data_IF_508677171623
#
_entry.id   IF_508677171623
#
_cell.length_a   1.000
_cell.length_b   1.000
_cell.length_c   1.000
_cell.angle_alpha   90.00
_cell.angle_beta   90.00
_cell.angle_gamma   90.00
#
_symmetry.space_group_name_H-M   'P 1'
#
loop_
_entity.id
_entity.type
_entity.pdbx_description
1 polymer ?
#
# COMPACT_ATOMS: atom_id res chain seq x y z
N UNK A 1 -2.55 39.61 47.16
CA UNK A 1 -2.69 38.74 48.51
C UNK A 1 -2.61 36.97 48.38
N UNK A 2 -1.73 36.79 48.18
CA UNK A 2 -0.40 36.25 48.87
C UNK A 2 -0.73 35.53 50.00
N UNK A 3 -0.20 33.95 49.97
CA UNK A 3 -0.06 33.18 50.77
C UNK A 3 1.08 31.96 50.18
N UNK A 4 2.50 32.50 50.46
CA UNK A 4 3.53 31.89 50.39
C UNK A 4 3.64 30.54 51.88
N UNK A 5 4.26 29.86 51.31
CA UNK A 5 5.03 28.99 52.43
C UNK A 5 6.42 27.91 51.65
N UNK A 6 7.37 28.70 51.40
CA UNK A 6 8.54 27.51 50.89
C UNK A 6 8.31 26.20 51.84
N UNK A 7 9.51 25.32 51.86
CA UNK A 7 10.84 25.03 51.38
C UNK A 7 10.72 23.22 51.28
N UNK A 8 11.82 22.74 50.32
CA UNK A 8 13.22 22.79 49.80
C UNK A 8 13.86 21.43 50.23
N UNK A 9 15.27 21.24 49.51
CA UNK A 9 15.50 19.53 48.72
C UNK A 9 16.30 18.78 49.66
N UNK A 10 16.54 18.09 48.77
CA UNK A 10 17.76 17.20 48.57
C UNK A 10 17.49 16.00 47.49
N UNK A 11 18.21 15.58 46.62
CA UNK A 11 19.89 14.62 46.46
C UNK A 11 19.10 13.38 46.58
N UNK A 12 19.78 12.08 45.97
CA UNK A 12 21.36 11.62 44.87
C UNK A 12 21.56 11.23 44.27
N UNK A 13 21.59 10.62 43.31
CA UNK A 13 22.32 9.52 42.30
C UNK A 13 21.71 8.34 42.16
N UNK A 14 22.12 8.42 40.49
CA UNK A 14 22.41 7.03 39.53
C UNK A 14 23.70 6.27 40.28
N UNK A 15 24.24 5.09 39.63
CA UNK A 15 24.31 5.05 38.27
C UNK A 15 24.06 3.76 37.49
N UNK A 16 23.97 3.26 36.50
CA UNK A 16 24.38 2.18 35.31
C UNK A 16 25.19 0.65 35.62
N UNK A 17 24.45 0.08 35.28
CA UNK A 17 25.03 -1.33 34.35
C UNK A 17 25.12 -1.70 33.18
N UNK A 18 26.33 -1.96 32.48
CA UNK A 18 26.67 -2.37 31.31
C UNK A 18 26.75 -4.08 31.47
N UNK A 19 26.57 -4.80 30.41
CA UNK A 19 27.51 -5.97 29.92
C UNK A 19 26.77 -6.65 29.28
N UNK A 20 26.87 -6.92 27.79
CA UNK A 20 28.15 -7.99 27.09
C UNK A 20 27.63 -9.19 27.32
N UNK A 21 27.49 -9.34 25.82
CA UNK A 21 27.89 -10.39 24.82
C UNK A 21 27.83 -11.97 24.93
N UNK A 22 27.31 -12.57 24.15
CA UNK A 22 27.35 -13.93 23.92
C UNK A 22 26.87 -14.71 22.81
N UNK A 23 28.05 -15.00 21.42
CA UNK A 23 27.95 -15.89 20.20
C UNK A 23 27.59 -17.14 20.41
N UNK A 24 26.65 -17.46 19.33
CA UNK A 24 26.46 -19.25 18.45
C UNK A 24 25.69 -19.18 17.61
N UNK A 25 25.88 -18.90 16.70
CA UNK A 25 26.41 -20.25 15.28
C UNK A 25 25.15 -21.27 15.09
N UNK A 26 25.21 -21.54 13.99
CA UNK A 26 24.98 -22.28 12.85
C UNK A 26 23.49 -22.93 12.95
N UNK A 27 22.44 -22.53 11.91
CA UNK A 27 22.39 -23.84 10.86
C UNK A 27 21.24 -23.56 9.60
N UNK A 28 21.76 -23.62 8.61
CA UNK A 28 21.52 -24.14 7.29
C UNK A 28 20.10 -25.15 6.80
N UNK A 29 19.47 -24.62 5.40
CA UNK A 29 18.37 -25.78 4.82
C UNK A 29 17.44 -25.16 4.07
N UNK A 30 17.54 -24.67 3.35
CA UNK A 30 16.23 -25.40 2.45
C UNK A 30 15.18 -24.62 2.02
N UNK A 31 15.50 -23.65 1.00
CA UNK A 31 13.53 -22.86 -0.07
C UNK A 31 13.29 -24.29 -0.80
N UNK A 32 11.88 -24.47 -1.28
CA UNK A 32 11.23 -24.59 -2.10
C UNK A 32 10.75 -24.35 -3.30
N UNK A 33 10.70 -24.72 -4.10
CA UNK A 33 10.92 -23.72 -5.71
C UNK A 33 9.26 -23.02 -5.93
N UNK A 34 9.33 -21.83 -6.37
CA UNK A 34 8.32 -21.40 -7.33
C UNK A 34 7.52 -22.74 -8.41
N UNK A 35 6.21 -22.51 -8.09
CA UNK A 35 5.62 -23.30 -9.41
C UNK A 35 5.32 -22.40 -10.36
N UNK A 36 5.27 -22.61 -11.39
CA UNK A 36 4.81 -21.79 -12.83
C UNK A 36 3.73 -22.22 -13.15
N UNK A 37 2.84 -20.94 -13.60
CA UNK A 37 1.85 -20.80 -14.43
C UNK A 37 1.45 -21.64 -15.59
N UNK A 38 0.57 -22.05 -15.60
CA UNK A 38 -0.23 -23.08 -16.52
C UNK A 38 -1.44 -22.24 -17.58
N UNK A 39 -1.45 -22.02 -18.46
CA UNK A 39 -2.54 -21.63 -19.46
C UNK A 39 -4.06 -22.09 -19.76
N UNK A 40 -5.20 -21.11 -19.14
CA UNK A 40 -6.49 -21.56 -19.04
C UNK A 40 -6.47 -20.96 -20.41
N UNK A 41 -7.19 -21.71 -21.46
CA UNK A 41 -7.85 -21.30 -22.96
C UNK A 41 -8.87 -22.29 -23.50
N UNK A 42 -10.02 -22.12 -23.51
CA UNK A 42 -11.04 -23.04 -23.79
C UNK A 42 -11.25 -23.05 -25.05
N UNK A 43 -12.09 -24.23 -25.68
CA UNK A 43 -13.29 -24.02 -26.97
C UNK A 43 -14.36 -25.18 -26.70
N UNK A 44 -15.58 -24.58 -27.14
CA UNK A 44 -16.44 -25.34 -27.08
C UNK A 44 -17.00 -26.24 -28.16
N UNK A 45 -18.55 -27.15 -27.57
CA UNK A 45 -19.14 -27.56 -28.67
C UNK A 45 -18.91 -29.57 -28.55
N UNK A 46 -20.26 -30.23 -28.18
CA UNK A 46 -21.57 -30.14 -29.03
C UNK A 46 -22.75 -30.49 -28.23
N UNK A 47 -23.44 -30.16 -28.33
CA UNK A 47 -25.28 -30.58 -27.73
C UNK A 47 -25.83 -31.39 -28.28
N UNK A 48 -26.36 -32.61 -27.89
CA UNK A 48 -27.58 -33.19 -28.02
C UNK A 48 -27.56 -34.53 -28.13
N UNK A 49 -29.15 -35.00 -28.38
CA UNK A 49 -29.30 -36.49 -27.13
C UNK A 49 -29.92 -37.86 -28.01
N UNK A 50 -29.64 -38.81 -27.35
CA UNK A 50 -30.53 -40.09 -27.51
C UNK A 50 -31.17 -40.34 -26.37
N UNK A 51 -32.25 -40.61 -25.92
CA UNK A 51 -33.71 -41.33 -26.30
C UNK A 51 -33.80 -42.81 -25.98
N UNK A 52 -34.59 -43.17 -25.36
CA UNK A 52 -35.10 -44.36 -25.31
C UNK A 52 -34.22 -45.51 -24.42
N UNK A 53 -34.64 -45.63 -22.94
CA UNK A 53 -34.70 -47.49 -22.47
C UNK A 53 -36.30 -47.91 -22.19
N UNK A 54 -36.41 -48.77 -22.93
CA UNK A 54 -37.73 -49.62 -22.73
C UNK A 54 -36.74 -51.14 -22.25
N UNK A 55 -37.73 -52.43 -21.09
CA UNK A 55 -36.71 -52.74 -20.63
C UNK A 55 -36.94 -54.41 -21.44
N UNK A 56 -35.71 -54.75 -21.45
CA UNK A 56 -35.48 -56.04 -21.98
C UNK A 56 -35.40 -56.85 -20.65
N UNK A 57 -35.96 -58.21 -20.31
CA UNK A 57 -35.30 -58.99 -20.03
C UNK A 57 -34.33 -59.51 -20.14
N UNK A 58 -33.78 -59.63 -19.28
CA UNK A 58 -32.17 -61.11 -19.08
C UNK A 58 -32.72 -61.97 -18.29
N UNK A 59 -32.81 -63.46 -18.76
CA UNK A 59 -32.81 -64.51 -18.25
C UNK A 59 -32.09 -64.86 -16.97
N UNK A 60 -32.43 -65.31 -15.75
CA UNK A 60 -31.63 -65.67 -14.77
C UNK A 60 -30.94 -67.10 -14.72
N UNK A 61 -29.52 -66.90 -14.94
CA UNK A 61 -28.80 -67.53 -15.37
C UNK A 61 -28.14 -68.24 -13.65
N UNK A 62 -28.28 -69.10 -13.43
CA UNK A 62 -28.48 -70.05 -11.48
C UNK A 62 -27.06 -70.10 -11.69
N UNK A 63 -25.68 -69.81 -11.71
CA UNK A 63 -24.04 -69.51 -11.98
C UNK A 63 -23.67 -68.54 -11.96
N UNK A 64 -24.48 -67.06 -12.01
CA UNK A 64 -23.85 -65.64 -11.81
C UNK A 64 -23.29 -65.62 -10.76
N UNK A 65 -22.03 -65.76 -9.70
CA UNK A 65 -21.25 -65.58 -8.24
C UNK A 65 -21.28 -63.82 -9.05
N UNK A 66 -22.44 -63.22 -8.34
CA UNK A 66 -22.47 -61.64 -8.53
C UNK A 66 -21.57 -60.67 -7.80
N UNK A 67 -19.94 -60.86 -8.18
CA UNK A 67 -18.65 -60.14 -7.56
C UNK A 67 -19.69 -59.07 -6.91
N UNK A 68 -19.80 -58.79 -6.09
CA UNK A 68 -20.55 -57.70 -5.34
C UNK A 68 -19.46 -56.87 -4.85
N UNK A 69 -18.66 -55.86 -5.62
CA UNK A 69 -17.55 -55.11 -4.25
C UNK A 69 -17.93 -54.98 -3.13
N UNK A 70 -17.20 -55.68 -2.29
CA UNK A 70 -17.86 -56.36 -1.22
C UNK A 70 -17.37 -55.03 -0.22
N UNK A 71 -18.88 -54.26 0.30
CA UNK A 71 -18.48 -53.82 0.89
C UNK A 71 -18.78 -54.71 2.42
N UNK A 72 -18.00 -54.32 3.49
CA UNK A 72 -17.63 -55.63 4.36
C UNK A 72 -19.73 -56.13 5.41
N UNK A 73 -19.10 -57.40 5.37
CA UNK A 73 -20.50 -57.68 6.22
C UNK A 73 -19.91 -57.28 7.58
N UNK A 74 -20.72 -55.87 8.76
CA UNK A 74 -20.66 -56.16 10.07
C UNK A 74 -21.48 -56.80 10.75
N UNK A 75 -20.97 -57.26 11.98
CA UNK A 75 -21.68 -58.12 12.62
C UNK A 75 -21.54 -57.18 14.12
N UNK A 76 -22.79 -56.68 14.45
CA UNK A 76 -22.74 -55.85 15.56
C UNK A 76 -23.66 -56.80 17.19
N UNK A 77 -22.28 -56.67 18.07
CA UNK A 77 -22.84 -57.49 19.62
C UNK A 77 -22.63 -56.01 20.48
N UNK A 78 -23.45 -56.59 21.27
CA UNK A 78 -23.80 -56.01 22.17
C UNK A 78 -22.78 -55.73 23.48
N UNK A 79 -21.45 -56.57 23.25
CA UNK A 79 -20.33 -56.71 24.09
C UNK A 79 -19.38 -55.76 23.71
N UNK A 80 -19.63 -54.67 22.96
CA UNK A 80 -18.33 -53.38 22.56
C UNK A 80 -19.10 -52.34 24.03
N UNK A 81 -18.28 -51.77 23.90
CA UNK A 81 -17.90 -50.55 24.79
C UNK A 81 -19.58 -49.58 24.29
N UNK A 82 -20.16 -49.57 24.84
CA UNK A 82 -21.11 -48.55 25.03
C UNK A 82 -20.89 -47.03 24.61
N UNK A 83 -21.48 -46.12 23.62
CA UNK A 83 -21.36 -44.47 24.30
C UNK A 83 -22.70 -43.95 23.59
N UNK A 84 -22.78 -43.22 25.09
CA UNK A 84 -24.07 -42.39 25.03
C UNK A 84 -23.69 -40.99 24.15
N UNK A 85 -24.68 -41.14 23.55
CA UNK A 85 -24.36 -39.47 22.35
C UNK A 85 -25.99 -38.88 22.66
N UNK A 86 -25.63 -37.42 23.27
CA UNK A 86 -26.65 -36.57 23.34
C UNK A 86 -26.61 -35.58 21.99
N UNK A 87 -28.06 -35.80 21.21
CA UNK A 87 -28.28 -35.10 20.03
C UNK A 87 -28.56 -33.84 20.34
N UNK A 88 -28.43 -32.62 20.09
CA UNK A 88 -29.10 -31.42 20.48
C UNK A 88 -30.52 -31.53 19.86
N UNK A 89 -31.93 -30.91 20.32
CA UNK A 89 -32.91 -30.77 19.34
C UNK A 89 -33.15 -29.43 18.35
N UNK A 90 -31.90 -28.24 19.19
CA UNK A 90 -32.08 -27.31 18.45
C UNK A 90 -31.06 -26.66 18.52
N UNK A 91 -30.68 -26.08 17.30
CA UNK A 91 -29.15 -25.09 17.38
C UNK A 91 -29.32 -23.73 17.26
N UNK A 92 -28.91 -22.59 18.05
CA UNK A 92 -29.23 -21.64 18.23
C UNK A 92 -28.70 -20.29 16.97
N UNK A 93 -29.72 -20.56 16.09
CA UNK A 93 -29.17 -19.06 14.76
C UNK A 93 -28.58 -17.80 15.19
N UNK A 94 -27.84 -17.94 16.03
CA UNK A 94 -27.09 -16.43 16.14
C UNK A 94 -25.74 -16.02 14.84
N UNK A 95 -26.21 -14.68 14.42
CA UNK A 95 -25.07 -14.17 13.77
C UNK A 95 -23.64 -14.25 14.39
N UNK A 96 -22.73 -14.25 13.76
CA UNK A 96 -21.08 -13.82 14.72
C UNK A 96 -21.17 -12.24 14.94
N UNK A 97 -21.11 -11.52 16.07
CA UNK A 97 -21.24 -10.77 16.42
C UNK A 97 -20.25 -9.37 15.44
N UNK A 98 -21.13 -8.03 14.94
CA UNK A 98 -19.89 -7.58 13.87
C UNK A 98 -19.96 -6.26 15.10
N UNK A 99 -18.52 -5.95 14.72
CA UNK A 99 -18.56 -4.56 15.64
C UNK A 99 -19.11 -3.21 15.19
N UNK A 100 -20.10 -3.30 15.96
CA UNK A 100 -21.20 -1.78 15.37
C UNK A 100 -20.14 -0.63 15.90
N UNK A 101 -19.82 -0.03 14.85
CA UNK A 101 -18.79 1.13 14.86
C UNK A 101 -20.52 2.20 14.51
N UNK A 102 -20.28 3.07 15.72
CA UNK A 102 -21.48 4.01 15.56
C UNK A 102 -20.87 5.29 14.85
N UNK A 103 -21.63 5.28 13.68
CA UNK A 103 -21.35 6.21 12.87
C UNK A 103 -22.12 8.03 13.25
N UNK A 104 -21.47 8.82 13.16
CA UNK A 104 -21.20 10.16 13.42
C UNK A 104 -21.33 10.97 12.27
N UNK A 105 -22.23 11.54 11.77
CA UNK A 105 -22.17 12.46 10.55
C UNK A 105 -21.32 14.00 10.89
N UNK A 106 -20.41 14.33 10.52
CA UNK A 106 -19.48 15.08 10.50
C UNK A 106 -19.29 15.94 9.31
N UNK A 107 -19.69 17.45 9.53
CA UNK A 107 -18.72 18.23 8.26
C UNK A 107 -17.89 18.17 8.28
N UNK A 108 -16.49 17.50 7.32
CA UNK A 108 -14.95 17.85 7.82
C UNK A 108 -14.90 19.18 5.91
N UNK A 109 -13.23 19.52 6.68
CA UNK A 109 -12.89 20.45 5.33
C UNK A 109 -11.36 20.24 5.73
N UNK A 110 -11.31 19.99 4.33
CA UNK A 110 -9.87 19.13 3.79
C UNK A 110 -8.74 20.68 2.90
N UNK A 111 -7.60 20.92 4.26
CA UNK A 111 -6.72 21.99 3.57
C UNK A 111 -5.60 20.97 2.96
N UNK A 112 -4.76 21.92 1.83
CA UNK A 112 -3.51 21.21 1.12
C UNK A 112 -2.75 22.30 1.84
N UNK A 113 -1.15 21.83 1.07
CA UNK A 113 -0.23 22.87 1.36
C UNK A 113 -0.39 23.71 0.00
N UNK A 114 -0.22 24.58 0.14
CA UNK A 114 -0.15 25.77 -1.18
C UNK A 114 1.27 25.69 -1.78
N UNK A 115 0.89 25.13 -2.95
CA UNK A 115 2.14 24.75 -4.25
C UNK A 115 2.46 25.79 -4.79
N UNK A 116 1.81 27.22 -4.48
CA UNK A 116 2.14 28.22 -5.28
C UNK A 116 3.45 29.42 -4.17
N UNK A 117 4.30 28.79 -4.69
CA UNK A 117 5.35 29.85 -4.76
C UNK A 117 5.18 31.53 -4.86
N UNK A 118 4.99 31.96 -3.99
CA UNK A 118 5.52 33.83 -3.75
C UNK A 118 6.49 33.94 -4.61
N UNK A 119 6.28 34.98 -5.34
CA UNK A 119 7.66 35.71 -6.35
C UNK A 119 7.43 36.49 -5.90
N UNK A 120 8.84 37.08 -5.23
CA UNK A 120 9.50 38.16 -5.27
C UNK A 120 9.96 39.33 -6.44
N UNK A 121 9.90 39.96 -6.56
CA UNK A 121 10.94 40.74 -7.62
C UNK A 121 12.48 41.34 -7.00
N UNK A 122 12.97 40.68 -7.20
CA UNK A 122 14.22 40.66 -6.85
C UNK A 122 15.53 41.80 -7.87
N UNK A 123 16.46 42.28 -7.39
CA UNK A 123 16.26 43.21 -8.21
C UNK A 123 18.50 43.33 -7.97
N UNK A 124 19.04 42.87 -8.99
CA UNK A 124 20.28 42.96 -9.23
C UNK A 124 21.30 43.60 -9.74
N UNK A 125 22.17 44.47 -8.81
CA UNK A 125 23.09 45.70 -10.10
C UNK A 125 24.19 45.46 -9.52
N UNK A 126 25.07 45.59 -10.94
CA UNK A 126 26.66 44.55 -11.12
C UNK A 126 27.43 45.67 -11.68
N UNK A 127 28.72 46.35 -11.56
CA UNK A 127 29.67 47.16 -12.45
C UNK A 127 30.19 46.22 -13.35
N UNK A 128 30.07 46.12 -14.58
CA UNK A 128 30.80 44.98 -15.28
C UNK A 128 32.21 45.73 -16.15
N UNK A 129 33.31 45.32 -15.82
CA UNK A 129 34.35 45.96 -16.10
C UNK A 129 35.32 44.99 -17.10
N UNK A 130 35.35 45.48 -18.40
CA UNK A 130 35.99 45.03 -19.18
C UNK A 130 36.96 45.78 -20.05
N UNK A 131 38.44 44.79 -19.86
CA UNK A 131 39.64 45.05 -20.75
C UNK A 131 39.96 44.71 -21.62
N UNK A 132 40.19 44.75 -23.38
CA UNK A 132 40.49 44.56 -24.46
C UNK A 132 42.05 44.99 -24.31
N UNK A 133 42.90 43.90 -25.41
CA UNK A 133 43.95 44.62 -25.24
C UNK A 133 44.32 43.48 -27.00
N UNK A 134 44.54 44.77 -27.94
CA UNK A 134 44.45 44.45 -29.00
C UNK A 134 46.17 44.71 -30.00
N UNK A 135 46.72 43.81 -30.62
CA UNK A 135 48.13 43.93 -30.82
C UNK A 135 47.96 44.23 -32.62
N UNK A 136 48.70 44.87 -33.18
CA UNK A 136 48.93 44.85 -34.82
C UNK A 136 50.17 44.14 -35.20
N UNK A 137 50.58 43.46 -35.52
CA UNK A 137 51.60 42.65 -36.11
C UNK A 137 52.50 43.57 -37.13
N UNK A 138 53.75 43.51 -37.43
CA UNK A 138 54.86 43.73 -38.33
C UNK A 138 54.14 44.12 -40.11
N UNK A 139 53.66 42.86 -40.25
CA UNK A 139 52.44 42.74 -41.44
C UNK A 139 51.00 43.10 -41.52
N UNK A 140 51.20 44.42 -40.64
CA UNK A 140 49.17 44.39 -40.50
C UNK A 140 48.36 43.37 -40.29
N UNK A 141 48.94 42.40 -39.70
CA UNK A 141 47.91 41.83 -38.74
C UNK A 141 47.51 42.10 -37.61
N UNK A 142 46.01 41.98 -37.43
CA UNK A 142 44.94 42.87 -36.13
C UNK A 142 44.59 41.27 -35.56
N UNK A 143 45.21 41.73 -34.25
CA UNK A 143 44.91 40.24 -33.50
C UNK A 143 44.00 41.02 -31.79
N UNK A 144 43.16 40.27 -31.47
CA UNK A 144 43.26 40.40 -29.79
C UNK A 144 44.13 39.32 -28.66
N UNK A 145 45.08 40.05 -27.80
CA UNK A 145 45.39 39.11 -27.44
C UNK A 145 45.16 39.23 -25.64
N UNK A 146 44.36 40.02 -25.19
CA UNK A 146 43.69 39.70 -23.74
C UNK A 146 42.17 40.23 -24.32
N UNK A 147 41.40 39.67 -23.11
CA UNK A 147 39.76 39.82 -23.05
C UNK A 147 39.81 39.37 -21.52
N UNK A 148 39.51 40.26 -21.06
CA UNK A 148 38.70 39.91 -19.43
C UNK A 148 37.35 40.53 -19.34
N UNK A 149 36.55 40.23 -18.72
CA UNK A 149 35.26 40.68 -17.83
C UNK A 149 35.37 40.47 -16.91
N UNK A 150 35.20 41.47 -15.65
CA UNK A 150 34.97 41.18 -14.07
C UNK A 150 33.85 42.06 -13.85
N UNK A 151 33.10 40.91 -13.09
CA UNK A 151 31.62 41.72 -12.50
C UNK A 151 32.17 42.11 -10.52
N UNK A 152 31.77 43.09 -10.40
CA UNK A 152 31.78 43.98 -9.42
C UNK A 152 30.58 43.91 -8.56
N UNK A 153 30.88 44.15 -7.13
CA UNK A 153 29.63 44.01 -6.41
C UNK A 153 28.97 45.41 -5.73
N UNK A 154 27.94 46.24 -6.47
CA UNK A 154 27.60 47.38 -6.03
C UNK A 154 26.99 47.75 -4.71
N UNK A 155 27.33 49.23 -4.02
CA UNK A 155 26.29 49.32 -2.90
C UNK A 155 25.12 49.60 -3.18
N UNK A 156 24.27 48.55 -1.64
CA UNK A 156 22.42 48.58 -1.85
C UNK A 156 22.38 49.99 -2.17
N UNK A 157 23.35 50.94 -1.15
CA UNK A 157 22.06 52.46 -1.72
C UNK A 157 22.15 52.91 -3.45
N UNK A 158 23.49 52.82 -3.75
CA UNK A 158 23.89 53.39 -5.45
C UNK A 158 22.79 52.19 -5.98
N UNK A 159 22.52 50.84 -6.20
CA UNK A 159 21.99 49.97 -6.66
C UNK A 159 20.28 50.56 -6.06
N UNK A 160 19.86 51.08 -5.42
CA UNK A 160 18.40 51.28 -5.16
C UNK A 160 18.72 52.67 -5.81
N UNK A 161 19.16 53.59 -5.79
CA UNK A 161 19.27 55.21 -6.72
C UNK A 161 19.44 54.53 -8.03
N UNK A 162 20.11 53.73 -8.75
CA UNK A 162 20.34 53.88 -10.14
C UNK A 162 18.62 53.03 -10.52
N UNK A 163 18.18 52.26 -9.77
CA UNK A 163 16.86 51.23 -10.01
C UNK A 163 16.09 52.25 -9.94
N UNK A 164 15.98 53.20 -8.97
CA UNK A 164 14.16 54.03 -9.08
C UNK A 164 15.34 55.20 -10.33
N UNK A 165 16.18 55.89 -10.76
CA UNK A 165 16.70 56.94 -11.54
C UNK A 165 16.85 56.46 -12.66
N UNK A 166 16.95 55.27 -12.92
CA UNK A 166 17.56 54.91 -14.47
C UNK A 166 18.53 55.08 -14.71
N UNK A 167 19.82 55.83 -14.18
CA UNK A 167 20.56 56.76 -14.62
C UNK A 167 22.29 56.15 -13.39
N UNK A 168 22.70 56.50 -14.18
CA UNK A 168 24.39 56.25 -13.61
C UNK A 168 25.07 57.22 -14.22
N UNK A 169 25.98 57.87 -13.00
CA UNK A 169 26.89 59.04 -13.52
C UNK A 169 26.46 59.47 -14.21
N UNK A 170 25.47 60.11 -14.65
CA UNK A 170 24.92 61.16 -15.60
C UNK A 170 24.52 60.12 -17.09
N UNK A 171 24.81 59.31 -16.88
CA UNK A 171 24.51 58.19 -18.53
C UNK A 171 22.76 57.26 -17.99
N UNK A 172 21.89 57.51 -18.81
CA UNK A 172 20.82 57.03 -18.77
C UNK A 172 21.40 55.38 -18.96
N UNK A 173 20.67 54.18 -18.10
CA UNK A 173 20.48 53.13 -18.66
C UNK A 173 19.38 52.79 -20.28
N UNK A 174 20.17 51.81 -20.69
CA UNK A 174 19.47 51.34 -22.01
C UNK A 174 19.15 49.77 -21.91
N UNK A 175 17.32 49.52 -22.21
CA UNK A 175 17.18 48.41 -21.98
C UNK A 175 17.80 47.66 -22.80
N UNK A 176 18.80 46.49 -22.53
CA UNK A 176 19.32 45.24 -23.55
C UNK A 176 18.39 44.44 -24.02
N UNK A 177 17.45 43.74 -22.90
CA UNK A 177 16.52 42.41 -22.92
C UNK A 177 15.58 42.95 -21.85
N UNK A 178 14.48 42.29 -21.52
CA UNK A 178 13.59 42.62 -20.69
C UNK A 178 13.98 41.97 -19.37
N UNK A 179 13.69 42.94 -18.79
CA UNK A 179 14.64 43.05 -17.05
C UNK A 179 16.13 43.88 -17.01
N UNK A 180 16.63 43.30 -17.88
CA UNK A 180 17.99 43.78 -18.47
C UNK A 180 18.13 45.18 -18.86
N UNK A 181 19.22 46.15 -17.76
CA UNK A 181 19.35 47.77 -18.44
C UNK A 181 20.78 47.71 -17.83
N UNK A 182 21.49 48.04 -19.11
CA UNK A 182 22.98 48.74 -19.08
C UNK A 182 23.22 49.49 -19.56
N UNK A 183 24.45 50.56 -19.03
CA UNK A 183 24.94 51.90 -19.24
C UNK A 183 25.50 51.24 -21.11
N UNK A 184 25.31 52.28 -21.62
CA UNK A 184 25.64 52.18 -22.99
C UNK A 184 27.41 52.35 -23.17
N UNK A 185 28.59 52.22 -22.81
CA UNK A 185 29.77 52.31 -22.98
C UNK A 185 30.25 51.32 -24.15
N UNK A 186 29.73 51.26 -25.04
CA UNK A 186 30.70 50.34 -26.30
C UNK A 186 32.22 50.66 -26.29
N UNK A 187 33.16 49.43 -25.95
CA UNK A 187 33.70 49.39 -26.61
C UNK A 187 34.83 49.34 -27.82
N UNK A 188 35.23 50.26 -28.64
CA UNK A 188 35.56 50.03 -29.77
C UNK A 188 37.06 49.88 -29.48
N UNK A 189 37.64 48.23 -30.50
CA UNK A 189 38.65 47.93 -30.55
C UNK A 189 39.30 49.11 -30.98
N UNK A 190 41.13 49.22 -30.47
CA UNK A 190 41.87 50.45 -31.51
C UNK A 190 42.82 49.62 -31.76
N UNK A 191 43.26 49.43 -33.22
CA UNK A 191 44.98 48.82 -33.14
C UNK A 191 45.54 50.26 -33.76
N UNK A 192 46.56 50.45 -33.01
CA UNK A 192 48.18 50.93 -32.91
C UNK A 192 48.57 50.35 -33.83
N UNK A 193 49.86 51.04 -34.86
CA UNK A 193 50.43 50.28 -36.25
C UNK A 193 51.58 49.57 -35.61
N UNK A 194 52.33 48.67 -36.24
CA UNK A 194 53.51 47.71 -35.23
C UNK A 194 53.83 47.75 -33.86
N UNK A 195 53.98 46.47 -33.65
CA UNK A 195 54.70 45.79 -32.26
C UNK A 195 54.20 46.09 -30.72
N UNK A 196 53.11 46.82 -30.66
CA UNK A 196 52.37 46.90 -29.11
C UNK A 196 51.32 47.01 -28.59
N UNK A 197 51.08 46.22 -27.59
CA UNK A 197 49.61 45.80 -27.06
C UNK A 197 48.82 46.96 -26.59
N UNK A 198 47.73 47.34 -27.15
CA UNK A 198 47.07 48.77 -27.05
C UNK A 198 45.54 47.87 -26.25
N UNK A 199 45.81 48.44 -24.86
CA UNK A 199 44.71 47.83 -23.79
C UNK A 199 43.62 49.03 -23.44
N UNK A 200 42.45 48.61 -23.77
CA UNK A 200 41.65 49.68 -23.49
C UNK A 200 39.87 49.21 -22.43
N UNK A 201 40.12 49.86 -21.31
CA UNK A 201 39.13 49.43 -20.13
C UNK A 201 37.84 50.36 -21.21
N UNK A 202 36.34 49.26 -20.57
CA UNK A 202 35.25 50.19 -20.55
C UNK A 202 34.42 49.88 -18.95
N UNK A 203 33.55 50.16 -19.05
CA UNK A 203 32.82 50.12 -17.45
C UNK A 203 31.51 50.39 -17.80
N UNK A 204 31.00 49.38 -17.59
CA UNK A 204 29.12 49.35 -17.70
C UNK A 204 28.33 48.75 -16.66
N UNK A 205 27.20 49.70 -16.39
CA UNK A 205 26.61 49.05 -14.93
C UNK A 205 25.80 48.45 -15.52
N UNK A 206 25.28 47.08 -15.13
CA UNK A 206 24.26 46.31 -15.43
C UNK A 206 23.11 46.13 -14.45
N UNK A 207 22.23 45.95 -14.46
CA UNK A 207 20.54 46.39 -13.76
C UNK A 207 19.94 45.19 -14.21
N UNK A 208 19.59 43.82 -13.26
CA UNK A 208 18.75 43.02 -13.80
C UNK A 208 17.37 42.71 -12.58
N UNK A 209 16.53 42.52 -12.56
CA UNK A 209 15.55 41.90 -12.50
C UNK A 209 14.77 40.94 -12.86
N UNK A 210 15.14 39.75 -11.73
CA UNK A 210 14.51 38.78 -11.96
C UNK A 210 13.63 38.33 -11.00
N UNK A 211 12.27 37.69 -11.24
CA UNK A 211 11.58 37.16 -10.24
C UNK A 211 11.94 35.69 -9.13
N UNK A 212 12.44 36.59 -7.93
CA UNK A 212 13.24 35.64 -6.89
C UNK A 212 12.20 34.33 -6.42
N UNK A 213 12.09 32.94 -6.74
CA UNK A 213 11.61 32.71 -5.79
C UNK A 213 11.75 32.67 -4.20
N UNK A 214 11.12 33.41 -3.62
CA UNK A 214 11.11 33.18 -1.95
C UNK A 214 11.36 31.53 -1.74
N UNK A 215 11.91 30.70 -1.68
CA UNK A 215 12.29 29.75 -0.41
C UNK A 215 12.65 30.11 0.62
N UNK A 216 11.19 30.83 1.36
CA UNK A 216 10.88 30.77 3.09
C UNK A 216 11.79 29.17 2.93
N UNK A 217 13.17 29.42 3.88
CA UNK A 217 13.41 28.42 4.75
C UNK A 217 11.97 27.97 5.83
N UNK A 218 11.35 26.65 5.29
CA UNK A 218 10.77 26.49 6.22
C UNK A 218 11.10 26.33 7.62
N UNK A 219 10.53 27.23 8.16
CA UNK A 219 10.75 27.21 9.77
C UNK A 219 10.31 26.10 10.21
N UNK A 220 11.72 25.10 11.11
CA UNK A 220 11.24 23.72 11.40
C UNK A 220 10.00 23.19 12.08
N UNK A 221 9.31 23.00 11.94
CA UNK A 221 7.84 22.57 12.36
C UNK A 221 8.02 21.08 11.98
N UNK A 222 8.36 20.14 12.93
CA UNK A 222 8.32 18.58 13.07
C UNK A 222 8.72 17.61 11.69
N UNK A 223 8.84 16.65 11.61
CA UNK A 223 9.06 15.84 10.10
C UNK A 223 7.72 14.96 10.56
N UNK A 224 7.47 14.53 9.85
CA UNK A 224 6.21 13.30 9.18
C UNK A 224 5.35 14.67 8.60
N UNK A 225 4.91 14.20 6.78
CA UNK A 225 3.92 13.98 6.46
C UNK A 225 4.68 13.83 4.70
N UNK A 226 4.91 12.65 4.46
CA UNK A 226 5.02 12.26 2.99
C UNK A 226 3.78 12.47 2.05
N UNK A 227 4.47 12.67 1.09
CA UNK A 227 3.34 13.18 -0.13
C UNK A 227 1.73 12.44 0.13
N UNK A 228 0.50 13.96 0.39
CA UNK A 228 -0.63 13.65 0.03
C UNK A 228 -0.77 12.61 -1.17
N UNK A 229 -0.54 11.91 -1.19
CA UNK A 229 -0.97 10.29 -2.82
C UNK A 229 -2.07 10.33 -2.74
N UNK A 230 -3.08 10.83 -2.83
CA UNK A 230 -4.97 11.31 -3.04
C UNK A 230 -5.23 9.58 -3.11
N UNK A 231 -4.73 8.94 -3.69
CA UNK A 231 -4.90 7.27 -4.31
C UNK A 231 -4.68 6.82 -2.31
N UNK A 232 -4.19 6.74 -1.45
CA UNK A 232 -4.22 6.27 -0.23
C UNK A 232 -5.82 6.11 0.32
N UNK A 233 -5.76 7.06 0.65
CA UNK A 233 -7.30 7.54 1.32
C UNK A 233 -8.57 6.86 0.30
N UNK A 234 -8.15 6.87 -0.65
CA UNK A 234 -9.43 6.08 -1.67
C UNK A 234 -9.39 4.41 -1.27
N UNK A 235 -8.19 4.26 -1.62
CA UNK A 235 -7.68 2.69 -1.24
C UNK A 235 -9.00 2.23 0.00
N UNK A 236 -8.24 2.78 1.20
CA UNK A 236 -8.80 2.24 2.24
C UNK A 236 -10.17 2.68 2.34
N UNK A 237 -11.37 3.72 1.69
CA UNK A 237 -11.91 3.89 1.81
C UNK A 237 -12.84 2.49 0.89
N UNK A 238 -12.33 2.21 0.03
CA UNK A 238 -12.68 0.95 -1.02
C UNK A 238 -12.83 -0.02 -0.11
N UNK A 239 -11.66 -0.41 0.53
CA UNK A 239 -11.11 -1.81 1.03
C UNK A 239 -12.20 -1.86 2.58
N UNK A 240 -12.84 -0.35 3.05
CA UNK A 240 -13.73 -0.78 3.79
C UNK A 240 -15.36 -1.02 3.64
N UNK A 241 -15.58 -0.44 2.07
CA UNK A 241 -16.74 -0.84 1.74
C UNK A 241 -16.95 -2.22 1.45
N UNK A 242 -15.64 -2.74 0.66
CA UNK A 242 -15.69 -4.30 -0.05
C UNK A 242 -15.86 -5.23 1.59
N UNK A 243 -15.18 -4.62 2.42
CA UNK A 243 -15.44 -5.79 3.92
C UNK A 243 -16.68 -5.29 4.88
N UNK A 244 -17.53 -3.87 4.90
CA UNK A 244 -18.72 -3.74 5.23
C UNK A 244 -19.91 -4.70 4.26
N UNK A 245 -19.74 -4.83 2.78
CA UNK A 245 -20.35 -5.61 1.85
C UNK A 245 -20.38 -7.03 2.07
N UNK A 246 -19.10 -7.32 2.23
CA UNK A 246 -18.86 -9.30 2.38
C UNK A 246 -19.54 -8.79 3.91
N UNK A 247 -19.40 -8.65 4.80
CA UNK A 247 -19.94 -8.74 6.21
C UNK A 247 -21.49 -9.00 5.98
N UNK A 248 -22.23 -8.19 5.44
CA UNK A 248 -23.38 -8.17 5.48
C UNK A 248 -23.94 -9.02 4.65
N UNK A 249 -23.31 -9.38 3.21
CA UNK A 249 -23.60 -11.07 2.18
C UNK A 249 -23.59 -12.02 3.48
N UNK A 250 -22.22 -12.47 4.09
CA UNK A 250 -22.21 -13.28 5.03
C UNK A 250 -23.02 -13.81 5.64
N UNK A 251 -23.43 -12.62 6.54
CA UNK A 251 -24.26 -12.77 7.90
C UNK A 251 -25.32 -13.61 7.23
N UNK A 252 -26.32 -13.02 5.86
CA UNK A 252 -27.34 -13.22 5.44
C UNK A 252 -26.95 -14.99 5.02
N UNK A 253 -26.20 -15.09 4.56
CA UNK A 253 -25.71 -16.65 4.17
C UNK A 253 -25.75 -17.71 5.34
N UNK A 254 -24.61 -16.96 6.38
CA UNK A 254 -24.54 -17.76 7.68
C UNK A 254 -25.98 -18.20 8.27
N UNK A 255 -27.47 -16.97 8.22
CA UNK A 255 -28.51 -17.22 8.68
C UNK A 255 -29.29 -18.38 7.81
N UNK A 256 -29.62 -18.52 6.67
CA UNK A 256 -30.05 -19.54 5.79
C UNK A 256 -29.22 -20.81 6.37
N UNK A 257 -28.03 -21.08 5.84
CA UNK A 257 -27.23 -22.19 6.49
C UNK A 257 -27.84 -23.09 7.77
N UNK A 258 -27.70 -21.43 8.67
CA UNK A 258 -28.21 -22.43 9.90
C UNK A 258 -29.16 -22.74 10.16
N UNK A 259 -30.54 -21.82 9.66
CA UNK A 259 -31.82 -22.35 9.27
C UNK A 259 -32.03 -23.89 8.31
N UNK A 260 -31.23 -23.83 7.38
CA UNK A 260 -31.33 -24.82 6.81
C UNK A 260 -30.74 -26.25 7.46
N UNK A 261 -29.55 -26.00 8.31
CA UNK A 261 -28.79 -26.88 9.53
C UNK A 261 -30.32 -27.43 10.38
N UNK A 262 -30.61 -26.46 10.80
CA UNK A 262 -31.79 -26.94 12.03
C UNK A 262 -33.14 -27.92 11.08
N UNK A 263 -33.23 -27.61 10.10
CA UNK A 263 -33.86 -28.60 9.27
C UNK A 263 -34.03 -29.93 9.01
N UNK A 264 -32.61 -29.82 8.83
CA UNK A 264 -31.79 -30.90 8.38
C UNK A 264 -31.83 -31.92 9.48
N UNK A 265 -31.44 -31.14 11.30
CA UNK A 265 -31.55 -32.02 12.56
C UNK A 265 -32.60 -32.40 12.57
N UNK A 266 -34.23 -31.57 12.82
CA UNK A 266 -35.28 -32.23 12.91
C UNK A 266 -36.06 -33.54 11.64
N UNK A 267 -35.39 -33.29 10.94
CA UNK A 267 -35.45 -34.48 9.95
C UNK A 267 -34.74 -35.72 10.44
N UNK A 268 -33.39 -36.37 10.79
CA UNK A 268 -33.00 -36.78 11.31
C UNK A 268 -33.39 -37.20 12.89
N UNK A 269 -34.09 -36.33 13.56
CA UNK A 269 -34.88 -36.00 14.48
C UNK A 269 -35.94 -37.36 13.86
N UNK A 270 -36.75 -36.92 13.25
CA UNK A 270 -37.50 -37.87 12.51
C UNK A 270 -37.48 -39.36 12.61
N UNK A 271 -36.32 -39.11 11.51
CA UNK A 271 -35.83 -41.05 11.25
C UNK A 271 -35.23 -41.73 12.56
N UNK A 272 -34.09 -40.91 13.57
CA UNK A 272 -34.24 -41.63 14.44
C UNK A 272 -34.99 -42.17 15.47
N UNK A 273 -36.16 -41.37 15.48
CA UNK A 273 -37.33 -42.61 16.17
C UNK A 273 -38.03 -43.59 15.01
N UNK A 274 -38.40 -43.05 13.71
CA UNK A 274 -38.36 -43.91 13.09
C UNK A 274 -37.15 -45.68 13.13
N UNK A 275 -35.83 -45.65 13.29
CA UNK A 275 -34.67 -46.75 13.13
C UNK A 275 -33.58 -45.63 13.45
N UNK A 276 -33.49 -45.52 15.11
CA UNK A 276 -32.77 -45.27 15.46
C UNK A 276 -31.21 -45.82 14.93
N UNK A 277 -30.85 -46.79 14.31
CA UNK A 277 -29.41 -47.30 13.84
C UNK A 277 -29.38 -46.35 12.72
N UNK A 278 -30.34 -46.48 11.40
CA UNK A 278 -30.58 -45.80 10.42
C UNK A 278 -30.02 -44.17 10.63
N UNK A 279 -31.00 -43.71 11.60
CA UNK A 279 -30.52 -42.35 12.09
C UNK A 279 -29.01 -41.98 12.50
N UNK A 280 -29.00 -42.68 13.42
CA UNK A 280 -27.44 -42.68 13.57
C UNK A 280 -26.49 -42.89 12.67
N UNK A 281 -26.16 -43.34 11.85
CA UNK A 281 -25.47 -44.27 10.73
C UNK A 281 -25.39 -42.71 9.54
N UNK A 282 -26.75 -41.99 9.01
CA UNK A 282 -27.15 -40.92 8.73
C UNK A 282 -26.70 -39.39 9.31
N UNK A 283 -26.63 -39.61 10.52
CA UNK A 283 -26.20 -38.53 11.01
C UNK A 283 -24.40 -38.77 11.25
N UNK A 284 -23.95 -39.30 11.59
CA UNK A 284 -22.43 -40.07 11.84
C UNK A 284 -21.80 -39.85 10.29
N UNK A 285 -22.42 -40.21 9.98
CA UNK A 285 -21.85 -40.83 8.23
C UNK A 285 -21.13 -42.51 8.26
N UNK A 286 -21.45 -42.93 8.64
CA UNK A 286 -21.00 -44.26 8.89
C UNK A 286 -21.65 -45.71 9.22
N UNK A 287 -21.12 -46.81 8.42
CA UNK A 287 -22.20 -47.67 8.66
C UNK A 287 -21.98 -49.01 9.45
N UNK A 288 -20.74 -49.12 10.22
CA UNK A 288 -20.09 -49.75 11.18
C UNK A 288 -20.81 -49.87 12.48
N UNK A 289 -21.91 -48.81 12.73
CA UNK A 289 -22.55 -48.80 13.82
C UNK A 289 -23.99 -49.78 14.34
N UNK A 290 -24.53 -49.53 15.12
CA UNK A 290 -25.58 -49.87 15.70
C UNK A 290 -25.93 -49.09 17.31
N UNK A 291 -27.39 -48.37 16.77
CA UNK A 291 -28.03 -47.61 18.25
C UNK A 291 -29.37 -48.18 18.25
N UNK A 292 -29.53 -47.40 19.37
CA UNK A 292 -30.60 -47.50 20.18
C UNK A 292 -31.32 -46.86 21.29
N UNK A 293 -32.40 -46.43 20.88
CA UNK A 293 -32.38 -45.07 22.16
C UNK A 293 -32.19 -45.97 23.62
N UNK A 294 -31.74 -44.94 25.17
CA UNK A 294 -31.47 -45.10 26.22
C UNK A 294 -32.20 -44.27 26.97
N UNK A 295 -33.63 -43.70 26.98
CA UNK A 295 -34.43 -42.71 27.37
C UNK A 295 -34.44 -42.01 26.21
N UNK A 296 -33.75 -40.46 26.65
CA UNK A 296 -33.77 -39.82 25.91
C UNK A 296 -31.99 -39.57 24.96
N UNK A 297 -31.25 -40.62 25.42
CA UNK A 297 -30.09 -40.50 24.74
C UNK A 297 -29.58 -41.90 24.12
N UNK A 298 -28.99 -41.74 23.08
CA UNK A 298 -28.82 -42.26 21.70
C UNK A 298 -27.39 -43.38 22.35
N UNK A 299 -28.03 -44.57 22.59
CA UNK A 299 -26.50 -45.50 22.61
C UNK A 299 -26.23 -45.91 21.67
N UNK A 300 -24.93 -45.64 21.50
CA UNK A 300 -24.07 -46.69 20.21
C UNK A 300 -23.19 -47.61 20.48
N UNK A 301 -23.39 -48.68 19.02
CA UNK A 301 -21.92 -49.61 19.64
C UNK A 301 -21.61 -49.80 18.15
N UNK A 302 -20.19 -49.81 18.41
CA UNK A 302 -19.20 -50.25 16.77
C UNK A 302 -19.38 -52.00 16.50
N UNK A 303 -19.89 -51.91 15.18
CA UNK A 303 -19.64 -53.36 14.49
C UNK A 303 -18.58 -53.59 13.85
N UNK A 304 -18.18 -55.29 14.16
CA UNK A 304 -17.55 -55.60 13.93
C UNK A 304 -16.92 -56.20 12.21
N UNK A 305 -16.15 -55.95 11.49
CA UNK A 305 -16.04 -56.39 10.25
C UNK A 305 -16.11 -57.85 10.16
N UNK A 306 -16.93 -58.70 9.29
CA UNK A 306 -16.94 -60.21 9.11
C UNK A 306 -16.44 -60.15 7.57
N UNK A 307 -15.42 -61.32 7.55
CA UNK A 307 -15.57 -62.08 6.26
C UNK A 307 -16.27 -63.14 5.84
N UNK A 308 -17.08 -63.36 5.35
CA UNK A 308 -17.58 -64.80 4.80
C UNK A 308 -16.50 -65.02 4.36
N UNK A 309 -15.78 -66.90 5.08
CA UNK A 309 -15.28 -67.55 4.79
C UNK A 309 -15.46 -68.28 3.52
N UNK A 310 -15.08 -68.83 2.28
CA UNK A 310 -15.59 -69.31 1.43
C UNK A 310 -15.23 -71.00 1.75
#
# INVERSE_FOLDING_TARGET
MARDFSSGPDAVDHPSTLVSNRRGSENEGDNPPVGTHEDAGGILRDISPANDITPELISVNPNLVLCVSGEPFYQCGASGGRRALSIPRHTPCKPPPVLITERKEVNVTIWSTNGHLNQILAVRCVLRNRTLCTNTGFFVSKGIVFDQTLQQPVSPSLCRQVWVDKVYHGQRLIRLQPGVWVTNNLLQAKFEWCCKDVCQPTQNFVLETEPELLVTPAEEIDPVAPGSDPINPKLQYLYDKIMEQESRIFKAVWMELCHAAEKHLAMIWQLLKLDPTLGARALLQCNDIVASFAGQALMIWECSPVRPDH
#
